data_IF_379528235062
#
_entry.id   IF_379528235062
#
_cell.length_a   1.000
_cell.length_b   1.000
_cell.length_c   1.000
_cell.angle_alpha   90.00
_cell.angle_beta   90.00
_cell.angle_gamma   90.00
#
_symmetry.space_group_name_H-M   'P 1'
#
loop_
_entity.id
_entity.type
_entity.pdbx_description
1 polymer ?
#
# COMPACT_ATOMS: atom_id res chain seq x y z
N UNK A 1 -12.14 8.58 -0.65
CA UNK A 1 -11.02 8.69 0.25
C UNK A 1 -9.77 7.57 -1.06
N UNK A 2 -8.60 8.19 -1.10
CA UNK A 2 -7.90 7.31 -1.98
C UNK A 2 -6.70 6.47 -1.26
N UNK A 3 -6.24 5.36 -1.12
CA UNK A 3 -5.58 4.47 0.02
C UNK A 3 -4.56 3.91 -1.27
N UNK A 4 -2.90 3.74 -0.31
CA UNK A 4 -2.21 3.36 -1.14
C UNK A 4 -2.05 1.79 0.11
N UNK A 5 -2.42 0.80 -0.58
CA UNK A 5 -1.59 -0.85 0.18
C UNK A 5 -0.73 -1.23 -0.64
N UNK A 6 0.28 -1.41 0.54
CA UNK A 6 2.56 -2.26 0.14
C UNK A 6 1.94 -3.57 1.22
N UNK A 7 1.44 -4.66 0.52
CA UNK A 7 1.55 -6.20 0.42
C UNK A 7 1.74 -7.02 -0.33
N UNK A 8 2.84 -7.59 -0.20
CA UNK A 8 3.36 -9.34 -1.04
C UNK A 8 2.69 -10.15 -1.03
N UNK A 9 1.76 -10.33 -0.38
CA UNK A 9 0.02 -11.04 -0.46
C UNK A 9 -0.47 -10.84 -1.07
N UNK A 10 -0.46 -11.65 -2.39
CA UNK A 10 -1.58 -11.47 -3.33
C UNK A 10 -3.26 -11.73 -2.62
N UNK A 11 -3.34 -13.18 -2.22
CA UNK A 11 -4.86 -13.24 -1.48
C UNK A 11 -4.95 -11.74 -0.35
N UNK A 12 -4.63 -11.60 0.42
CA UNK A 12 -4.60 -10.51 1.53
C UNK A 12 -4.62 -8.87 1.05
N UNK A 13 -3.84 -8.68 -0.20
CA UNK A 13 -4.17 -7.49 -0.85
C UNK A 13 -5.51 -7.52 -1.49
N UNK A 14 -5.70 -8.70 -2.04
CA UNK A 14 -6.77 -8.69 -3.01
C UNK A 14 -8.12 -8.78 -1.64
N UNK A 15 -8.33 -9.33 -0.95
CA UNK A 15 -8.89 -9.17 -0.04
C UNK A 15 -9.86 -7.41 0.77
N UNK A 16 -8.14 -6.88 0.67
CA UNK A 16 -8.38 -5.97 1.29
C UNK A 16 -9.13 -5.06 0.76
N UNK A 17 -8.18 -4.78 -0.80
CA UNK A 17 -8.62 -3.65 -2.11
C UNK A 17 -10.25 -4.20 -2.06
N UNK A 18 -10.59 -5.47 -2.25
CA UNK A 18 -11.90 -5.52 -2.52
C UNK A 18 -13.05 -5.09 -1.49
N UNK A 19 -12.16 -5.21 -0.30
CA UNK A 19 -13.44 -4.57 1.27
C UNK A 19 -13.53 -3.23 0.72
N UNK A 20 -12.70 -2.42 0.52
CA UNK A 20 -12.15 -0.84 0.59
C UNK A 20 -12.72 -0.35 -0.64
N UNK A 21 -12.90 -0.89 -2.35
CA UNK A 21 -13.71 -0.69 -2.90
C UNK A 21 -15.15 -0.17 -2.88
N UNK A 22 -15.49 -2.06 -2.10
CA UNK A 22 -17.04 -1.74 -1.66
C UNK A 22 -17.55 -0.42 -1.04
N UNK A 23 -16.43 -0.11 0.17
CA UNK A 23 -16.84 1.11 0.90
C UNK A 23 -16.51 3.00 -0.21
N UNK A 24 -16.58 2.43 -1.71
CA UNK A 24 -16.55 3.74 -2.27
C UNK A 24 -15.05 4.50 -2.25
N UNK A 25 -13.88 3.70 -1.77
CA UNK A 25 -12.46 4.11 -1.30
C UNK A 25 -11.79 3.71 -2.89
N UNK A 26 -11.38 4.38 -3.87
CA UNK A 26 -9.74 4.47 -4.61
C UNK A 26 -8.53 4.03 -3.63
N UNK A 27 -8.33 2.28 -4.74
CA UNK A 27 -7.34 2.04 -4.18
C UNK A 27 -6.42 1.63 -4.92
N UNK A 28 -4.94 2.08 -4.66
CA UNK A 28 -3.75 1.50 -5.72
C UNK A 28 -3.04 0.65 -4.51
N UNK A 29 -2.66 -0.71 -5.49
CA UNK A 29 -1.89 -1.44 -4.66
C UNK A 29 -0.22 -2.02 -5.59
N UNK A 30 0.76 -2.07 -4.30
CA UNK A 30 1.77 -2.87 -5.09
C UNK A 30 2.41 -3.53 -3.74
N UNK A 31 3.37 -4.54 -4.55
CA UNK A 31 3.64 -5.74 -3.80
C UNK A 31 5.64 -5.64 -3.21
N UNK A 32 5.72 -4.33 -3.39
CA UNK A 32 7.44 -3.98 -3.29
C UNK A 32 7.22 -2.45 -2.62
N UNK A 33 8.05 -2.67 -1.13
CA UNK A 33 8.47 -1.57 -0.58
C UNK A 33 9.09 -0.21 -1.58
N UNK A 34 9.63 -0.23 -2.17
CA UNK A 34 10.21 0.59 -3.13
C UNK A 34 9.22 1.34 -4.19
N UNK A 35 8.57 0.61 -4.64
CA UNK A 35 7.19 0.95 -5.31
C UNK A 35 6.45 1.33 -4.54
N UNK A 36 6.02 0.99 -3.27
CA UNK A 36 5.00 1.67 -2.82
C UNK A 36 5.70 3.20 -1.55
N UNK A 37 7.27 3.21 -2.37
CA UNK A 37 7.39 4.46 -1.44
C UNK A 37 7.40 5.53 -2.75
N UNK A 38 7.74 5.22 -3.96
CA UNK A 38 7.82 5.99 -5.35
C UNK A 38 6.26 6.49 -5.36
N UNK A 39 5.35 5.60 -5.38
CA UNK A 39 4.16 5.80 -5.66
C UNK A 39 3.58 6.74 -4.43
N UNK A 40 3.62 6.72 -3.19
CA UNK A 40 3.39 7.45 -2.06
C UNK A 40 3.81 8.66 -1.76
N UNK A 41 5.01 8.89 -2.72
CA UNK A 41 5.25 10.07 -2.66
C UNK A 41 5.01 11.37 -3.94
N UNK A 42 4.33 10.11 -5.04
CA UNK A 42 3.54 10.92 -6.60
C UNK A 42 2.31 11.31 -6.03
N UNK A 43 1.67 10.76 -5.12
CA UNK A 43 -0.11 11.31 -5.28
C UNK A 43 0.08 11.60 -3.70
N UNK A 44 -1.10 11.81 -3.25
CA UNK A 44 -1.91 12.40 -2.32
C UNK A 44 -2.65 11.21 -1.74
N UNK A 45 -2.31 10.69 -1.17
CA UNK A 45 -3.66 8.98 -0.24
C UNK A 45 -3.30 10.02 0.92
N UNK A 46 -5.03 9.50 1.42
CA UNK A 46 -5.51 9.80 2.31
C UNK A 46 -5.31 8.56 3.37
N UNK A 47 -5.04 7.92 3.09
CA UNK A 47 -4.42 6.17 4.03
C UNK A 47 -3.12 5.82 2.95
N UNK A 48 -2.13 5.26 3.86
CA UNK A 48 -1.17 4.38 3.85
C UNK A 48 -1.60 3.06 4.43
N UNK A 49 -1.63 1.68 3.79
CA UNK A 49 -1.96 0.47 4.39
C UNK A 49 -0.32 0.01 4.18
N UNK A 50 0.49 -0.12 5.06
CA UNK A 50 2.05 -0.98 4.85
C UNK A 50 1.69 -2.31 5.82
N UNK A 51 2.63 -3.06 4.86
CA UNK A 51 3.03 -4.67 5.28
C UNK A 51 4.50 -4.12 6.08
N UNK A 52 4.81 -4.58 7.42
CA UNK A 52 6.16 -4.52 7.49
C UNK A 52 7.33 -5.62 6.97
N UNK A 53 6.78 -6.38 6.55
CA UNK A 53 7.52 -7.41 5.61
C UNK A 53 7.62 -7.67 4.76
N UNK A 54 8.45 -6.30 3.74
CA UNK A 54 7.98 -7.04 2.22
C UNK A 54 9.50 -7.59 1.74
N UNK A 55 9.44 -8.11 0.56
CA UNK A 55 10.48 -8.66 0.10
C UNK A 55 11.93 -8.21 -0.58
N UNK A 56 11.55 -6.26 -0.61
CA UNK A 56 12.96 -5.54 -1.14
C UNK A 56 13.27 -4.78 0.27
N UNK A 57 12.48 -4.66 1.18
CA UNK A 57 12.65 -3.20 2.12
C UNK A 57 12.04 -3.83 3.36
N UNK A 58 12.24 -3.36 4.38
CA UNK A 58 11.44 -3.43 5.71
C UNK A 58 10.75 -2.64 5.75
N UNK A 59 8.89 -2.49 5.98
CA UNK A 59 8.29 -1.54 5.95
C UNK A 59 8.33 -0.64 7.01
N UNK A 60 9.66 -0.58 7.81
CA UNK A 60 9.75 0.62 8.91
C UNK A 60 10.66 1.59 8.28
N UNK A 61 11.70 1.17 6.59
CA UNK A 61 12.43 2.03 6.45
C UNK A 61 11.51 2.83 5.48
N UNK A 62 10.31 1.89 4.59
CA UNK A 62 9.21 3.02 3.61
C UNK A 62 8.51 3.33 4.81
N UNK A 63 8.45 3.42 5.53
CA UNK A 63 7.36 4.68 6.92
C UNK A 63 8.34 5.57 7.07
N UNK A 64 9.87 5.55 6.77
CA UNK A 64 10.57 6.96 7.57
C UNK A 64 11.13 7.37 6.24
N UNK A 65 10.63 7.32 5.06
CA UNK A 65 11.15 7.69 3.56
C UNK A 65 9.72 8.36 3.11
N UNK A 66 8.38 8.20 3.60
CA UNK A 66 6.93 8.75 3.41
C UNK A 66 7.38 9.84 4.12
#
# INVERSE_FOLDING_TARGET
MRVLLVEDDYAVSQSIETMLKKEGMIVDTTDLGEDGLEIGKLYDYDIIILDLMLPDMNGYEVLKSL
#
